data_IF_514317143123
#
_entry.id   IF_514317143123
#
_cell.length_a   1.000
_cell.length_b   1.000
_cell.length_c   1.000
_cell.angle_alpha   90.00
_cell.angle_beta   90.00
_cell.angle_gamma   90.00
#
_symmetry.space_group_name_H-M   'P 1'
#
loop_
_entity.id
_entity.type
_entity.pdbx_description
1 polymer ?
#
# COMPACT_ATOMS: atom_id res chain seq x y z
N UNK A 1 -12.44 -11.37 -11.30
CA UNK A 1 -11.05 -11.02 -11.08
C UNK A 1 -10.90 -9.83 -10.31
N UNK A 2 -9.92 -10.58 -9.50
CA UNK A 2 -9.96 -9.74 -7.63
C UNK A 2 -9.83 -8.01 -7.89
N UNK A 3 -11.07 -7.80 -7.05
CA UNK A 3 -11.11 -6.10 -6.74
C UNK A 3 -10.26 -5.93 -5.46
N UNK A 4 -9.26 -6.85 -4.99
CA UNK A 4 -8.38 -6.07 -3.86
C UNK A 4 -6.85 -6.53 -4.26
N UNK A 5 -6.36 -6.60 -6.18
CA UNK A 5 -5.11 -6.26 -6.40
C UNK A 5 -5.18 -4.83 -6.48
N UNK A 6 -3.84 -4.41 -5.96
CA UNK A 6 -3.55 -3.08 -6.12
C UNK A 6 -3.45 -2.42 -7.24
N UNK A 7 -3.10 -3.74 -8.54
CA UNK A 7 -2.43 -3.02 -9.76
C UNK A 7 -3.68 -3.55 -10.86
N UNK A 8 -4.55 -2.63 -11.49
CA UNK A 8 -5.40 -3.18 -12.48
C UNK A 8 -4.70 -4.16 -13.65
N UNK A 9 -5.13 -4.88 -14.23
CA UNK A 9 -4.84 -6.14 -15.21
C UNK A 9 -4.34 -5.34 -16.36
N UNK A 10 -4.82 -4.31 -17.14
CA UNK A 10 -4.13 -3.84 -17.87
C UNK A 10 -3.05 -2.75 -17.84
N UNK A 11 -3.35 -2.00 -16.72
CA UNK A 11 -2.40 -1.15 -15.78
C UNK A 11 -1.07 -2.00 -15.76
N UNK A 12 -1.23 -2.67 -15.09
CA UNK A 12 -0.26 -3.74 -14.92
C UNK A 12 0.58 -4.12 -16.05
N UNK A 13 -0.16 -4.59 -17.03
CA UNK A 13 0.74 -5.31 -18.29
C UNK A 13 1.39 -3.96 -19.00
N UNK A 14 0.54 -2.74 -19.10
CA UNK A 14 1.18 -1.17 -19.71
C UNK A 14 2.62 -1.00 -19.15
N UNK A 15 2.23 -1.27 -18.02
CA UNK A 15 3.79 -0.72 -16.72
C UNK A 15 4.91 -1.44 -17.04
N UNK A 16 4.98 -2.97 -17.05
CA UNK A 16 5.47 -4.11 -17.40
C UNK A 16 6.32 -3.85 -18.54
N UNK A 17 5.19 -3.49 -19.90
CA UNK A 17 5.93 -3.46 -20.86
C UNK A 17 6.71 -2.33 -21.29
N UNK A 18 6.51 -0.94 -20.21
CA UNK A 18 7.27 -0.18 -19.99
C UNK A 18 8.14 -0.17 -19.44
N UNK A 19 8.73 -1.15 -18.51
CA UNK A 19 9.95 -1.75 -17.65
C UNK A 19 9.38 -0.85 -16.20
N UNK A 20 8.33 0.23 -16.19
CA UNK A 20 7.83 0.73 -14.98
C UNK A 20 7.68 -0.07 -13.97
N UNK A 21 6.90 -1.49 -14.01
CA UNK A 21 7.14 -2.51 -13.14
C UNK A 21 7.71 -3.70 -13.06
N UNK A 22 8.13 -3.96 -12.18
CA UNK A 22 9.20 -4.99 -11.89
C UNK A 22 8.24 -6.76 -11.73
N UNK A 23 8.67 -7.65 -12.34
CA UNK A 23 7.56 -9.21 -12.16
C UNK A 23 7.21 -9.05 -10.62
N UNK A 24 6.11 -9.68 -10.74
CA UNK A 24 5.68 -10.11 -8.99
C UNK A 24 6.63 -11.32 -8.46
N UNK A 25 7.18 -10.35 -7.21
CA UNK A 25 8.30 -11.50 -6.66
C UNK A 25 7.25 -12.71 -6.63
N UNK A 26 8.08 -13.73 -5.64
CA UNK A 26 7.35 -15.16 -5.15
C UNK A 26 7.06 -14.53 -3.73
N UNK A 27 8.03 -13.11 -3.39
CA UNK A 27 7.23 -13.08 -1.92
C UNK A 27 5.58 -11.93 -1.99
N UNK A 28 5.27 -11.85 -2.84
CA UNK A 28 4.13 -11.21 -3.02
C UNK A 28 3.69 -9.59 -2.62
N UNK A 29 5.19 -9.18 -3.18
CA UNK A 29 5.32 -7.86 -3.82
C UNK A 29 5.75 -7.25 -5.16
N UNK A 30 5.19 -6.73 -5.82
CA UNK A 30 5.62 -5.62 -6.97
C UNK A 30 7.27 -4.78 -6.81
N UNK A 31 7.98 -4.07 -7.67
CA UNK A 31 8.92 -2.98 -7.57
C UNK A 31 8.15 -2.13 -8.26
N UNK A 32 7.27 -1.14 -8.02
CA UNK A 32 6.61 -0.16 -8.84
C UNK A 32 7.55 1.25 -8.71
N UNK A 33 7.88 2.06 -10.02
CA UNK A 33 8.48 2.96 -10.37
C UNK A 33 7.85 4.21 -9.51
N UNK A 34 8.31 4.77 -8.59
CA UNK A 34 7.57 6.01 -7.78
C UNK A 34 7.06 7.02 -8.39
N UNK A 35 7.35 7.35 -9.93
CA UNK A 35 6.90 8.33 -10.71
C UNK A 35 4.84 7.78 -10.81
N UNK A 36 4.47 6.33 -10.36
CA UNK A 36 3.80 5.82 -10.90
C UNK A 36 2.86 4.98 -9.84
N UNK A 37 3.28 5.55 -8.72
CA UNK A 37 2.32 5.10 -7.50
C UNK A 37 0.96 5.84 -7.40
N UNK A 38 0.86 6.86 -7.25
CA UNK A 38 -0.42 7.68 -7.48
C UNK A 38 -0.63 8.48 -8.24
N UNK A 39 -1.55 9.84 -8.40
CA UNK A 39 -1.77 10.88 -9.22
C UNK A 39 -1.36 12.03 -8.99
N UNK A 40 -0.17 12.00 -7.60
CA UNK A 40 1.13 13.33 -7.92
C UNK A 40 2.45 12.54 -8.33
N UNK A 41 2.08 11.71 -8.21
CA UNK A 41 3.90 10.81 -7.84
C UNK A 41 4.40 11.05 -9.07
N UNK A 42 4.18 11.60 -10.30
CA UNK A 42 4.85 11.70 -11.71
C UNK A 42 5.29 13.15 -11.79
N UNK A 43 4.62 14.10 -10.93
CA UNK A 43 5.25 15.38 -10.63
C UNK A 43 5.76 15.42 -9.11
N UNK A 44 5.97 15.11 -8.15
CA UNK A 44 6.59 14.55 -7.20
C UNK A 44 7.75 14.19 -7.26
N UNK A 45 7.82 13.03 -8.08
CA UNK A 45 8.99 12.47 -8.48
C UNK A 45 9.94 12.60 -9.84
N UNK A 46 9.91 13.86 -10.24
CA UNK A 46 10.24 14.30 -11.81
C UNK A 46 11.39 14.29 -11.93
N UNK A 47 12.06 14.39 -10.93
CA UNK A 47 13.50 14.16 -11.37
C UNK A 47 14.16 13.10 -11.56
N UNK A 48 13.04 11.78 -11.05
CA UNK A 48 13.43 10.38 -11.32
C UNK A 48 12.94 9.64 -12.83
N UNK A 49 14.39 9.52 -13.39
CA UNK A 49 14.66 9.70 -14.82
C UNK A 49 13.58 7.88 -15.03
N UNK A 50 12.63 7.67 -16.28
CA UNK A 50 11.66 6.67 -16.33
C UNK A 50 12.32 5.50 -16.81
N UNK A 51 13.67 5.72 -17.41
CA UNK A 51 14.18 4.62 -17.92
C UNK A 51 15.30 4.37 -17.57
N UNK A 52 15.05 4.11 -15.87
CA UNK A 52 16.09 3.57 -14.74
C UNK A 52 15.67 1.81 -15.07
N UNK A 53 16.86 0.90 -15.11
CA UNK A 53 16.58 -0.36 -15.42
C UNK A 53 16.21 -1.25 -13.80
N UNK A 54 15.58 -1.86 -13.56
CA UNK A 54 15.06 -2.41 -12.40
C UNK A 54 16.41 -3.09 -11.90
N UNK A 55 17.74 -3.93 -13.14
CA UNK A 55 18.77 -4.37 -12.32
C UNK A 55 20.48 -3.30 -12.35
N UNK A 56 19.49 -2.03 -12.11
CA UNK A 56 20.61 -1.23 -11.90
C UNK A 56 20.51 -0.50 -10.62
N UNK A 57 21.95 -0.12 -10.08
CA UNK A 57 22.16 0.33 -8.39
C UNK A 57 20.86 1.64 -8.14
N UNK A 58 20.90 2.15 -9.35
CA UNK A 58 19.57 3.48 -9.19
C UNK A 58 18.25 3.05 -8.92
N UNK A 59 17.68 1.85 -9.32
CA UNK A 59 16.61 1.16 -9.07
C UNK A 59 16.10 1.41 -7.42
N UNK A 60 16.80 1.01 -6.75
CA UNK A 60 16.30 1.34 -5.49
C UNK A 60 15.73 2.49 -4.81
N UNK A 61 16.46 3.35 -5.41
CA UNK A 61 16.12 5.25 -5.24
C UNK A 61 14.67 5.34 -6.12
N UNK A 62 14.49 4.61 -7.27
CA UNK A 62 13.50 4.75 -8.41
C UNK A 62 12.42 3.82 -8.02
N UNK A 63 12.22 3.04 -7.35
CA UNK A 63 11.13 1.99 -7.48
C UNK A 63 10.89 1.53 -6.29
N UNK A 64 9.22 1.64 -5.71
CA UNK A 64 9.02 1.87 -4.29
C UNK A 64 8.56 0.03 -4.37
N UNK A 65 8.78 -1.00 -3.41
CA UNK A 65 8.34 -2.13 -2.56
C UNK A 65 6.69 -1.98 -2.81
N UNK A 66 5.56 -2.57 -2.95
CA UNK A 66 3.94 -2.91 -2.98
C UNK A 66 3.66 -3.79 -2.99
N UNK A 67 2.74 -4.30 -2.20
CA UNK A 67 2.02 -5.35 -1.66
C UNK A 67 1.32 -5.73 -3.62
N UNK A 68 1.24 -6.67 -3.90
CA UNK A 68 0.12 -7.27 -5.03
C UNK A 68 -1.55 -7.10 -4.69
N UNK A 69 -1.32 -7.23 -3.30
CA UNK A 69 -3.00 -7.12 -2.69
C UNK A 69 -2.81 -6.35 -1.46
N UNK A 70 -4.39 -5.81 -1.50
CA UNK A 70 -4.69 -4.42 -1.14
C UNK A 70 -4.90 -5.67 0.81
N UNK A 71 -5.51 -6.98 0.74
CA UNK A 71 -5.72 -7.77 1.43
C UNK A 71 -4.82 -8.57 1.45
N UNK A 72 -4.14 -8.88 2.20
CA UNK A 72 -3.05 -9.92 1.50
C UNK A 72 -2.06 -9.41 3.52
N UNK A 73 -1.04 -10.92 3.55
CA UNK A 73 -0.10 -11.04 4.57
C UNK A 73 0.97 -9.64 4.35
N UNK A 74 1.10 -9.98 3.00
CA UNK A 74 2.43 -8.32 2.72
C UNK A 74 1.73 -7.12 2.88
N UNK A 75 0.49 -6.97 2.96
CA UNK A 75 0.01 -5.68 3.09
C UNK A 75 0.34 -5.23 4.73
N UNK A 76 -0.32 -6.14 5.59
CA UNK A 76 0.29 -6.36 6.91
C UNK A 76 1.77 -5.65 7.29
N UNK A 77 2.72 -6.62 6.81
CA UNK A 77 4.02 -5.78 6.83
C UNK A 77 4.08 -4.70 6.34
N UNK A 78 3.47 -4.56 4.55
CA UNK A 78 3.90 -3.28 4.37
C UNK A 78 3.42 -1.72 5.02
N UNK A 79 2.56 -1.72 5.67
CA UNK A 79 1.69 -1.20 7.31
C UNK A 79 2.23 -0.67 8.07
N UNK A 80 3.62 -1.72 8.55
CA UNK A 80 4.43 -1.62 9.31
C UNK A 80 4.44 -2.84 10.36
N UNK A 81 4.13 -3.32 10.68
CA UNK A 81 3.65 -4.84 11.34
C UNK A 81 4.94 -5.42 11.21
N UNK A 82 5.75 -5.91 12.66
CA UNK A 82 6.95 -6.96 12.39
C UNK A 82 5.88 -7.82 11.61
N UNK A 83 6.84 -9.50 11.24
CA UNK A 83 6.59 -10.25 11.05
C UNK A 83 5.99 -10.85 11.30
N UNK A 84 6.14 -11.14 13.29
CA UNK A 84 5.48 -11.87 14.15
C UNK A 84 3.74 -11.85 14.38
N UNK A 85 3.82 -10.13 14.20
CA UNK A 85 2.56 -10.08 14.23
C UNK A 85 1.66 -9.58 13.26
N UNK A 86 2.28 -9.74 12.21
CA UNK A 86 1.69 -10.01 10.57
C UNK A 86 1.30 -11.47 10.70
N UNK A 87 2.08 -12.15 10.88
CA UNK A 87 1.50 -13.46 10.92
C UNK A 87 0.36 -13.95 12.15
N UNK A 88 0.49 -13.46 12.77
CA UNK A 88 -0.78 -13.44 14.00
C UNK A 88 -2.30 -13.09 13.28
N UNK A 89 -2.13 -11.64 13.19
CA UNK A 89 -3.22 -11.27 12.63
C UNK A 89 -3.91 -12.04 10.84
N UNK A 90 -2.71 -12.42 10.53
CA UNK A 90 -2.74 -13.42 9.05
C UNK A 90 -3.94 -14.16 9.58
N UNK A 91 -3.60 -14.56 10.59
CA UNK A 91 -4.10 -16.30 10.95
C UNK A 91 -5.28 -16.24 11.26
N UNK A 92 -5.75 -15.21 12.02
CA UNK A 92 -6.73 -14.67 12.64
C UNK A 92 -7.55 -14.09 11.45
N UNK A 93 -7.46 -13.25 10.64
CA UNK A 93 -7.81 -12.78 9.38
C UNK A 93 -8.45 -14.40 8.15
N UNK A 94 -7.16 -15.11 8.52
CA UNK A 94 -8.27 -15.94 7.47
C UNK A 94 -8.69 -16.91 8.02
N UNK A 95 -8.30 -17.57 9.71
CA UNK A 95 -9.48 -18.19 10.30
C UNK A 95 -10.26 -17.39 10.91
N UNK A 96 -11.25 -16.66 10.37
CA UNK A 96 -12.35 -15.61 10.72
C UNK A 96 -13.39 -16.72 11.46
N UNK A 97 -14.23 -16.10 12.54
CA UNK A 97 -15.06 -16.75 12.93
C UNK A 97 -16.22 -17.13 12.52
N UNK A 98 -16.90 -17.86 12.46
CA UNK A 98 -18.34 -18.32 11.73
C UNK A 98 -19.40 -17.70 12.11
N UNK A 99 -19.32 -16.89 13.59
CA UNK A 99 -20.08 -15.82 14.48
C UNK A 99 -19.73 -14.72 14.19
N UNK A 100 -20.38 -13.31 14.66
CA UNK A 100 -19.95 -12.45 14.87
C UNK A 100 -20.33 -11.16 13.06
N UNK A 101 -19.63 -10.01 12.99
CA UNK A 101 -19.34 -9.27 11.95
C UNK A 101 -18.38 -9.92 10.72
N UNK A 102 -18.81 -9.86 9.40
CA UNK A 102 -18.30 -10.67 8.16
C UNK A 102 -17.00 -10.06 8.11
N UNK A 103 -16.22 -10.24 6.98
CA UNK A 103 -14.90 -9.68 6.86
C UNK A 103 -15.83 -8.69 5.10
N UNK A 104 -15.44 -7.67 5.09
CA UNK A 104 -15.16 -7.15 3.68
C UNK A 104 -15.35 -8.13 2.31
N UNK A 105 -14.51 -9.35 2.54
CA UNK A 105 -14.22 -10.21 1.36
C UNK A 105 -15.59 -11.39 1.23
N UNK A 106 -16.10 -11.24 2.96
CA UNK A 106 -16.89 -12.99 2.45
C UNK A 106 -18.60 -12.58 2.35
N UNK A 107 -18.84 -13.36 1.66
CA UNK A 107 -20.78 -13.27 1.09
C UNK A 107 -21.78 -12.18 1.12
N UNK A 108 -22.42 -11.27 1.01
CA UNK A 108 -23.16 -10.45 1.89
C UNK A 108 -24.62 -11.01 2.21
N UNK A 109 -24.24 -10.96 3.32
CA UNK A 109 -25.38 -11.22 4.21
C UNK A 109 -26.44 -10.18 4.64
N UNK A 110 -26.37 -8.72 4.91
CA UNK A 110 -27.21 -7.36 5.21
C UNK A 110 -26.49 -7.11 6.74
N UNK A 111 -25.52 -7.83 7.22
CA UNK A 111 -24.66 -8.14 8.38
C UNK A 111 -23.46 -7.36 8.60
N UNK A 112 -23.16 -6.87 9.68
CA UNK A 112 -21.96 -5.50 9.81
C UNK A 112 -20.91 -5.97 9.57
N UNK A 113 -20.25 -5.49 8.65
CA UNK A 113 -18.71 -5.75 8.04
C UNK A 113 -17.61 -5.26 8.79
N UNK A 114 -16.45 -5.83 8.63
CA UNK A 114 -15.21 -5.27 9.39
C UNK A 114 -14.58 -5.41 7.99
N UNK A 115 -13.62 -3.98 7.60
CA UNK A 115 -13.04 -4.08 6.62
C UNK A 115 -11.50 -4.34 7.02
N UNK A 116 -10.75 -4.65 6.18
CA UNK A 116 -9.40 -4.79 6.70
C UNK A 116 -8.52 -4.28 7.60
N UNK A 117 -8.56 -3.17 6.97
CA UNK A 117 -8.15 -1.41 7.94
C UNK A 117 -8.55 -1.36 9.15
N UNK A 118 -9.63 -1.80 9.14
CA UNK A 118 -10.57 -1.65 10.34
C UNK A 118 -10.14 -2.47 11.29
N UNK A 119 -10.27 -3.63 11.00
CA UNK A 119 -9.45 -5.19 11.44
C UNK A 119 -7.88 -4.55 12.27
N UNK A 120 -7.02 -4.00 11.32
CA UNK A 120 -5.59 -4.05 11.76
C UNK A 120 -5.83 -3.13 12.99
N UNK A 121 -6.62 -1.93 12.67
CA UNK A 121 -6.45 -0.58 13.51
C UNK A 121 -6.78 -1.61 14.88
N UNK A 122 -8.38 -2.16 14.95
CA UNK A 122 -8.65 -2.73 16.17
C UNK A 122 -7.81 -3.90 16.79
N UNK A 123 -6.79 -4.33 16.46
CA UNK A 123 -5.97 -5.12 17.00
C UNK A 123 -4.98 -4.30 18.02
N UNK A 124 -5.14 -3.10 18.08
CA UNK A 124 -4.52 -2.84 18.68
C UNK A 124 -4.88 -1.55 19.95
N UNK A 125 -6.35 -1.59 20.13
CA UNK A 125 -7.35 -1.66 20.99
C UNK A 125 -6.68 -2.41 21.88
N UNK A 126 -6.92 -1.61 23.63
CA UNK A 126 -6.94 -1.87 25.06
C UNK A 126 -5.35 -2.05 25.37
N UNK A 127 -4.39 -2.00 24.58
CA UNK A 127 -3.09 -1.55 24.68
C UNK A 127 -2.15 -0.47 25.66
N UNK A 128 -1.25 -0.91 26.24
CA UNK A 128 -1.27 0.40 27.43
C UNK A 128 -0.25 1.44 26.48
N UNK A 129 -0.49 2.67 26.39
CA UNK A 129 -0.47 4.13 25.72
C UNK A 129 0.64 4.71 26.61
N UNK A 130 1.72 5.41 26.04
CA UNK A 130 2.30 6.45 26.40
C UNK A 130 2.47 7.69 25.81
N UNK A 131 2.30 9.07 26.52
CA UNK A 131 2.80 10.24 26.02
C UNK A 131 4.36 10.99 26.05
N UNK A 132 4.75 10.19 27.14
CA UNK A 132 5.91 10.52 28.04
C UNK A 132 6.93 11.00 27.43
N UNK A 133 8.00 11.43 27.68
CA UNK A 133 9.01 11.71 26.99
C UNK A 133 10.07 10.73 27.81
N UNK A 134 9.69 9.42 27.36
CA UNK A 134 10.37 8.40 27.61
C UNK A 134 10.95 6.82 26.88
N UNK A 135 11.66 7.06 26.21
CA UNK A 135 12.20 6.13 25.32
C UNK A 135 12.33 4.82 25.41
N UNK A 136 11.84 4.18 26.92
CA UNK A 136 12.11 3.01 26.96
C UNK A 136 10.13 2.46 27.01
N UNK A 137 9.21 3.24 27.66
CA UNK A 137 7.83 3.15 27.40
C UNK A 137 7.34 3.24 25.96
N UNK A 138 7.97 4.26 25.23
CA UNK A 138 7.80 4.64 23.75
C UNK A 138 8.09 3.08 23.47
N UNK A 139 9.07 2.72 23.52
CA UNK A 139 9.48 0.71 22.91
C UNK A 139 8.80 0.19 23.27
N UNK A 140 8.35 0.30 24.87
CA UNK A 140 7.22 -0.73 25.56
C UNK A 140 6.21 -1.02 24.82
N UNK A 141 5.33 0.55 24.30
CA UNK A 141 3.89 0.58 23.74
C UNK A 141 4.23 0.18 22.35
N UNK A 142 5.42 0.72 21.50
CA UNK A 142 5.48 0.35 20.11
C UNK A 142 5.54 -1.40 19.93
N UNK A 143 6.78 -1.76 20.85
CA UNK A 143 6.70 -3.63 20.81
C UNK A 143 5.15 -4.39 21.36
N UNK A 144 4.80 -3.79 22.19
CA UNK A 144 3.20 -4.83 22.25
C UNK A 144 2.32 -4.37 21.39
N UNK A 145 2.40 -3.11 20.25
CA UNK A 145 1.37 -3.66 19.26
C UNK A 145 2.03 -3.84 18.42
N UNK A 146 3.29 -4.84 18.16
CA UNK A 146 4.05 -5.71 17.19
C UNK A 146 4.57 -4.84 15.99
N UNK A 147 4.97 -3.65 16.14
CA UNK A 147 5.64 -2.61 15.12
C UNK A 147 7.07 -3.28 14.74
N UNK A 148 7.26 -3.21 13.46
CA UNK A 148 8.25 -3.25 12.90
C UNK A 148 9.87 -2.89 13.23
N UNK A 149 10.83 -3.17 13.19
CA UNK A 149 11.98 -2.38 14.43
C UNK A 149 12.04 -1.25 13.37
N UNK A 150 12.38 -1.09 12.18
CA UNK A 150 12.80 -0.23 11.48
C UNK A 150 11.39 0.90 11.56
N UNK A 151 10.08 1.05 11.14
CA UNK A 151 9.27 1.80 11.56
C UNK A 151 9.03 2.47 13.39
N UNK A 152 9.65 1.44 14.06
CA UNK A 152 9.97 2.01 15.55
C UNK A 152 11.23 3.03 15.65
N UNK A 153 11.93 2.44 14.59
CA UNK A 153 13.02 3.81 14.65
C UNK A 153 12.85 5.38 14.11
N UNK A 154 11.84 4.98 13.07
CA UNK A 154 11.03 6.23 12.53
C UNK A 154 10.43 7.48 13.19
N UNK A 155 9.62 6.29 14.03
CA UNK A 155 8.61 7.00 14.27
C UNK A 155 9.20 7.71 16.06
N UNK A 156 10.46 7.36 16.21
CA UNK A 156 11.60 7.72 17.69
C UNK A 156 12.56 8.29 17.01
N UNK A 157 12.45 8.76 15.74
CA UNK A 157 13.82 9.98 15.21
C UNK A 157 14.31 10.91 15.53
N UNK A 158 14.78 11.01 16.72
CA UNK A 158 15.19 12.81 17.35
C UNK A 158 14.98 13.19 16.76
N UNK A 159 15.05 13.67 15.40
CA UNK A 159 14.82 14.75 14.64
C UNK A 159 13.35 14.91 14.24
N UNK A 160 12.89 14.14 14.87
CA UNK A 160 10.78 14.38 14.39
C UNK A 160 10.49 13.93 15.86
N UNK A 161 11.48 14.22 17.11
CA UNK A 161 10.81 13.99 18.58
C UNK A 161 9.84 15.29 18.84
N UNK A 162 9.56 16.45 18.24
CA UNK A 162 8.35 17.32 18.33
C UNK A 162 7.17 17.02 18.14
N UNK A 163 7.33 16.29 17.06
CA UNK A 163 6.19 15.40 16.52
C UNK A 163 5.68 14.30 17.09
N UNK A 164 6.66 13.46 17.79
CA UNK A 164 6.12 12.27 18.41
C UNK A 164 5.41 12.48 19.78
N UNK A 165 6.12 13.68 20.29
CA UNK A 165 5.48 14.38 21.46
C UNK A 165 3.91 14.89 21.69
N UNK A 166 3.85 15.41 20.08
CA UNK A 166 2.61 16.05 20.22
C UNK A 166 0.94 14.72 20.12
N UNK A 167 1.32 14.00 20.27
CA UNK A 167 -0.08 12.74 20.34
C UNK A 167 0.75 11.49 21.00
N UNK A 168 -0.17 10.36 21.49
CA UNK A 168 0.51 9.45 22.43
C UNK A 168 1.71 8.58 21.24
N UNK A 169 1.49 7.53 21.79
CA UNK A 169 2.78 6.29 21.37
C UNK A 169 1.04 5.66 20.31
N UNK A 170 0.45 4.93 20.98
CA UNK A 170 -0.69 4.38 20.49
C UNK A 170 -1.38 5.22 19.37
N UNK A 171 -1.45 6.53 19.07
CA UNK A 171 -1.68 7.68 18.02
C UNK A 171 -0.84 7.59 17.20
N UNK A 172 0.38 7.30 16.96
CA UNK A 172 1.27 7.33 15.81
C UNK A 172 1.25 5.78 15.57
N UNK A 173 0.74 4.68 16.24
CA UNK A 173 0.73 3.40 15.25
C UNK A 173 -0.20 3.45 14.65
N UNK A 174 -1.71 3.97 14.92
CA UNK A 174 -2.76 3.74 14.13
C UNK A 174 -2.30 4.87 13.00
N UNK A 175 -2.03 6.25 13.02
CA UNK A 175 -1.92 7.14 12.21
C UNK A 175 -0.28 6.52 10.84
N UNK A 176 0.36 5.53 11.37
CA UNK A 176 1.67 4.82 10.39
C UNK A 176 0.57 4.31 9.73
N UNK A 177 -0.60 3.62 10.67
CA UNK A 177 -0.78 2.30 9.26
C UNK A 177 -1.80 2.60 8.50
N UNK A 178 -2.78 3.98 8.83
CA UNK A 178 -3.98 4.16 8.27
C UNK A 178 -3.08 5.03 7.05
N UNK A 179 -2.24 5.89 7.44
CA UNK A 179 -1.59 6.56 6.44
C UNK A 179 -1.03 5.87 5.01
N UNK A 180 -0.43 4.63 5.95
CA UNK A 180 0.17 3.69 4.34
C UNK A 180 -0.63 2.85 3.97
N UNK A 181 -1.89 2.63 4.78
CA UNK A 181 -2.54 1.95 3.98
C UNK A 181 -3.76 2.95 2.99
N UNK A 182 -3.77 3.88 3.23
CA UNK A 182 -4.53 4.69 2.46
C UNK A 182 -3.78 5.23 0.99
N UNK A 183 -2.11 5.31 1.18
CA UNK A 183 -0.97 4.97 0.28
C UNK A 183 -1.35 3.97 -0.83
N UNK A 184 -1.68 2.73 -0.33
CA UNK A 184 -2.06 1.53 -1.24
C UNK A 184 -3.31 1.49 -2.03
N UNK A 185 -4.34 2.40 -0.70
CA UNK A 185 -5.97 2.71 -1.77
C UNK A 185 -5.69 3.65 -2.81
N UNK A 186 -4.79 4.87 -2.60
CA UNK A 186 -5.05 5.63 -3.58
C UNK A 186 -4.04 5.04 -4.88
N UNK A 187 -3.05 4.39 -4.37
CA UNK A 187 -2.06 4.07 -5.92
C UNK A 187 -2.86 2.81 -6.77
N UNK A 188 -4.47 1.69 -5.80
CA UNK A 188 -5.03 1.31 -6.61
C UNK A 188 -5.92 1.94 -7.40
N UNK A 189 -6.15 3.07 -7.12
CA UNK A 189 -7.21 4.24 -7.24
C UNK A 189 -6.71 4.82 -8.99
N UNK A 190 -5.33 4.92 -8.54
CA UNK A 190 -4.53 5.53 -9.39
C UNK A 190 -4.28 4.55 -10.91
N UNK A 191 -4.35 3.30 -10.38
CA UNK A 191 -3.80 2.40 -11.62
C UNK A 191 -5.20 2.13 -12.10
N UNK A 192 -6.46 2.19 -11.53
CA UNK A 192 -7.88 1.70 -12.44
C UNK A 192 -8.22 3.22 -13.27
N UNK A 193 -7.55 4.30 -12.61
CA UNK A 193 -7.59 5.49 -13.36
C UNK A 193 -7.00 5.30 -15.04
N UNK A 194 -5.56 5.00 -14.76
CA UNK A 194 -4.70 5.27 -15.66
C UNK A 194 -5.57 3.66 -16.67
N UNK A 195 -6.01 2.18 -16.44
CA UNK A 195 -6.32 1.63 -16.55
C UNK A 195 -7.74 1.65 -17.71
N UNK A 196 -8.64 2.93 -16.91
CA UNK A 196 -9.89 3.19 -17.96
C UNK A 196 -9.55 4.36 -19.20
N UNK A 197 -8.25 4.87 -18.84
CA UNK A 197 -7.80 5.57 -19.97
C UNK A 197 -6.70 4.86 -21.08
N UNK A 198 -6.20 4.02 -20.61
CA UNK A 198 -5.71 2.85 -21.74
C UNK A 198 -7.01 2.14 -22.79
N UNK A 199 -8.08 1.71 -21.62
CA UNK A 199 -9.68 1.07 -22.53
C UNK A 199 -10.33 1.92 -23.55
N UNK A 200 -10.13 3.31 -23.26
CA UNK A 200 -10.44 4.52 -23.76
C UNK A 200 -10.16 4.87 -25.44
N UNK A 201 -8.43 4.66 -25.12
CA UNK A 201 -7.75 4.94 -26.25
C UNK A 201 -7.27 3.68 -27.25
N UNK A 202 -7.81 2.32 -26.36
CA UNK A 202 -7.96 1.27 -27.50
C UNK A 202 -9.48 1.72 -27.58
N UNK A 203 -10.74 1.65 -27.18
CA UNK A 203 -11.95 2.19 -27.85
C UNK A 203 -11.88 3.37 -29.44
N UNK A 204 -11.25 4.13 -29.74
CA UNK A 204 -11.17 5.61 -30.07
C UNK A 204 -11.27 4.80 -31.63
N UNK A 205 -12.26 4.98 -32.13
CA UNK A 205 -11.83 5.01 -33.87
C UNK A 205 -10.91 5.22 -34.63
N UNK A 206 -9.46 4.91 -35.35
CA UNK A 206 -8.68 5.32 -35.96
C UNK A 206 -9.16 5.96 -36.65
N UNK A 207 -8.50 7.26 -36.75
CA UNK A 207 -9.05 8.17 -38.05
C UNK A 207 -8.08 7.73 -39.21
N UNK A 208 -9.03 7.21 -40.09
CA UNK A 208 -8.85 6.61 -41.25
C UNK A 208 -9.26 6.93 -42.69
N UNK A 209 -9.43 7.78 -42.92
CA UNK A 209 -9.33 8.19 -44.14
C UNK A 209 -8.76 9.55 -44.50
N UNK A 210 -7.71 9.74 -45.43
CA UNK A 210 -7.82 8.61 -46.87
C UNK A 210 -8.64 10.15 -47.98
N UNK A 211 -7.38 10.76 -48.37
CA UNK A 211 -7.79 11.61 -49.10
C UNK A 211 -6.67 12.37 -50.12
N UNK A 212 -5.85 11.47 -50.80
CA UNK A 212 -5.41 11.42 -52.26
C UNK A 212 -6.02 11.56 -53.37
N UNK A 213 -5.96 12.92 -53.38
CA UNK A 213 -6.50 13.80 -54.60
C UNK A 213 -5.60 14.72 -55.48
N UNK A 214 -4.65 14.00 -56.13
CA UNK A 214 -4.54 14.35 -57.32
C UNK A 214 -5.86 14.90 -58.28
N UNK A 215 -5.83 15.81 -59.25
CA UNK A 215 -6.70 16.06 -60.14
C UNK A 215 -6.43 17.45 -60.66
#
# INVERSE_FOLDING_TARGET
MSEHTILATLDSADLLNRGLLGPARATGFHRLHKRRLNRSSDEENHDILLNISLSSPAADDAFAMIPVALISYETLVYVGLSEAKATELWSQWTNWPAQGPRREIDPDDGGLVVTFKDFIIGSFENRVDTTEDNARQWQACLNACGVAADVQNAIMDPRFKYLCLSQSCLYWVNDTVEMRYAGLEDIQRSSREREMQLRRIATRPGCNQGGSGHG
#
